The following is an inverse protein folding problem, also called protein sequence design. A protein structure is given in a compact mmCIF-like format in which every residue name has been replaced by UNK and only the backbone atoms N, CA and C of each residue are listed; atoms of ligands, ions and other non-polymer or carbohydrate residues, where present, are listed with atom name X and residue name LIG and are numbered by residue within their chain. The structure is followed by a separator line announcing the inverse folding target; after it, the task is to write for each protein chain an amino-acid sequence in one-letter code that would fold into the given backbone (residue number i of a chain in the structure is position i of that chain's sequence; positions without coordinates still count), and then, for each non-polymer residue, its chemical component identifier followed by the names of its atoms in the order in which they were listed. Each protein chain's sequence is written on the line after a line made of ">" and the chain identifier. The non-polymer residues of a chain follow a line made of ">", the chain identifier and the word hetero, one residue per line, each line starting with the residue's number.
data_IF_173348091226
#
_entry.id   IF_173348091226
#
_cell.length_a   1.000
_cell.length_b   1.000
_cell.length_c   1.000
_cell.angle_alpha   90.00
_cell.angle_beta   90.00
_cell.angle_gamma   90.00
#
_symmetry.space_group_name_H-M   'P 1'
#
loop_
_entity.id
_entity.type
_entity.pdbx_description
1 polymer ?
#
# COMPACT_ATOMS: atom_id res chain seq x y z
N UNK A 1 -15.35 44.11 9.98
CA UNK A 1 -15.61 42.71 10.24
C UNK A 1 -14.82 41.78 9.79
N UNK A 2 -13.66 41.48 9.86
CA UNK A 2 -12.29 41.08 9.91
C UNK A 2 -13.00 39.54 10.26
N UNK A 3 -13.21 38.52 9.38
CA UNK A 3 -12.95 37.33 9.76
C UNK A 3 -11.70 36.21 9.84
N UNK A 4 -11.14 35.79 10.65
CA UNK A 4 -10.04 35.26 11.05
C UNK A 4 -9.96 34.28 9.97
N UNK A 5 -8.79 34.53 9.28
CA UNK A 5 -7.79 33.66 8.31
C UNK A 5 -6.99 32.96 9.11
N UNK A 6 -6.85 32.04 10.34
CA UNK A 6 -6.06 31.31 10.91
C UNK A 6 -6.53 30.44 11.77
N UNK A 7 -7.44 29.15 10.89
CA UNK A 7 -7.71 27.76 11.62
C UNK A 7 -6.83 27.19 10.56
N UNK A 8 -5.08 26.76 10.73
CA UNK A 8 -4.48 26.01 9.79
C UNK A 8 -4.29 25.22 10.82
N UNK A 9 -5.72 24.04 10.75
CA UNK A 9 -5.29 22.85 12.18
C UNK A 9 -4.07 22.43 11.94
N UNK A 10 -3.78 22.59 13.35
CA UNK A 10 -2.44 22.73 13.31
C UNK A 10 -1.85 21.19 13.90
N UNK A 11 -2.10 20.00 12.78
CA UNK A 11 -2.39 18.44 12.68
C UNK A 11 -1.00 17.94 12.71
N UNK A 12 0.09 17.63 13.86
CA UNK A 12 1.12 17.03 13.69
C UNK A 12 1.38 15.41 12.53
N UNK A 13 2.29 15.86 11.68
CA UNK A 13 1.90 14.67 10.26
C UNK A 13 2.23 13.31 10.89
N UNK A 14 1.77 12.51 10.22
CA UNK A 14 1.54 11.57 10.50
C UNK A 14 3.47 10.74 10.61
N UNK A 15 3.70 10.10 11.78
CA UNK A 15 5.19 9.25 11.68
C UNK A 15 5.04 7.74 11.52
N UNK A 16 5.63 7.42 10.42
CA UNK A 16 5.62 5.92 10.27
C UNK A 16 7.31 5.46 10.70
N UNK A 17 6.88 4.35 10.87
CA UNK A 17 8.44 3.27 11.15
C UNK A 17 7.99 1.92 9.84
N UNK A 18 8.71 1.38 9.37
CA UNK A 18 8.70 0.49 8.54
C UNK A 18 9.63 -0.84 9.70
N UNK A 19 8.76 -2.07 9.64
CA UNK A 19 10.07 -2.94 10.20
C UNK A 19 9.50 -4.15 9.20
N UNK A 20 10.46 -4.77 8.38
CA UNK A 20 10.43 -5.30 7.39
C UNK A 20 11.58 -6.37 6.86
N UNK A 21 10.98 -7.00 6.02
CA UNK A 21 12.08 -7.91 5.46
C UNK A 21 11.41 -8.46 3.58
N UNK A 22 12.50 -8.70 2.98
CA UNK A 22 12.24 -8.64 1.53
C UNK A 22 11.68 -7.98 0.45
N UNK A 23 11.33 -7.48 -0.30
CA UNK A 23 11.41 -6.97 -1.25
C UNK A 23 9.82 -5.64 -1.39
N UNK A 24 8.72 -6.53 -0.63
CA UNK A 24 7.98 -5.96 -0.69
C UNK A 24 8.16 -4.50 -0.18
N UNK A 25 8.17 -4.43 1.23
CA UNK A 25 7.90 -3.07 1.94
C UNK A 25 9.16 -2.23 1.44
N UNK A 26 10.30 -2.59 0.75
CA UNK A 26 11.47 -1.51 0.47
C UNK A 26 10.28 -0.77 -1.24
N UNK A 27 9.58 -1.74 -1.67
CA UNK A 27 8.82 -0.86 -2.78
C UNK A 27 7.99 -0.22 -2.60
N UNK A 28 6.99 -0.20 -1.39
CA UNK A 28 6.15 0.65 -0.66
C UNK A 28 6.84 1.93 -0.46
N UNK A 29 8.29 1.39 0.39
CA UNK A 29 8.82 2.68 0.99
C UNK A 29 9.24 3.62 -0.20
N UNK A 30 10.19 2.80 -0.99
CA UNK A 30 10.50 3.48 -2.15
C UNK A 30 9.09 4.50 -3.49
N UNK A 31 8.68 4.01 -3.17
CA UNK A 31 7.21 4.71 -3.65
C UNK A 31 6.50 5.43 -2.79
N UNK A 32 6.38 5.59 -1.51
CA UNK A 32 6.35 6.71 -0.37
C UNK A 32 7.44 7.96 -0.78
N UNK A 33 8.39 7.64 -0.73
CA UNK A 33 9.60 8.71 -0.81
C UNK A 33 9.80 9.50 -2.32
N UNK A 34 9.24 8.36 -3.11
CA UNK A 34 9.12 8.95 -4.98
C UNK A 34 10.48 8.69 -5.34
N UNK A 35 11.21 7.51 -5.07
CA UNK A 35 12.44 7.18 -5.88
C UNK A 35 11.93 6.86 -7.08
N UNK A 36 13.05 7.70 -8.24
CA UNK A 36 12.68 7.57 -9.60
C UNK A 36 13.88 6.32 -9.82
N UNK A 37 14.42 5.94 -9.44
CA UNK A 37 15.23 4.61 -9.82
C UNK A 37 14.50 3.17 -9.52
N UNK A 38 13.14 2.99 -8.89
CA UNK A 38 12.52 2.51 -8.41
C UNK A 38 11.33 1.60 -9.21
N UNK A 39 10.78 2.29 -10.12
CA UNK A 39 9.48 1.94 -11.31
C UNK A 39 10.70 1.91 -12.89
N UNK A 40 10.53 0.47 -13.18
CA UNK A 40 11.35 0.30 -14.26
C UNK A 40 10.35 -0.60 -15.28
N UNK A 41 8.94 -0.47 -14.87
CA UNK A 41 8.32 -1.12 -16.15
C UNK A 41 8.10 -0.05 -17.39
N UNK A 42 8.37 1.16 -17.68
CA UNK A 42 9.04 2.12 -18.66
C UNK A 42 10.18 1.69 -19.81
N UNK A 43 11.24 0.92 -18.64
CA UNK A 43 12.38 0.93 -18.80
C UNK A 43 13.00 2.14 -19.85
N UNK A 44 13.62 2.30 -20.83
CA UNK A 44 14.05 3.75 -21.72
C UNK A 44 12.73 4.75 -22.18
N UNK A 45 11.73 4.25 -22.12
CA UNK A 45 10.62 5.09 -22.57
C UNK A 45 9.60 5.80 -21.19
N UNK A 46 10.30 5.68 -20.07
CA UNK A 46 10.21 6.35 -18.90
C UNK A 46 10.41 7.40 -19.36
N UNK A 47 9.12 8.50 -18.62
CA UNK A 47 8.60 9.75 -18.44
C UNK A 47 8.09 10.18 -17.25
N UNK A 48 8.67 9.76 -16.39
CA UNK A 48 8.73 10.13 -15.24
C UNK A 48 7.70 10.46 -14.34
N UNK A 49 6.39 9.37 -14.67
CA UNK A 49 4.92 10.12 -14.26
C UNK A 49 4.76 10.57 -12.56
N UNK A 50 5.57 10.35 -11.90
CA UNK A 50 5.25 10.36 -10.34
C UNK A 50 6.71 11.90 -9.97
N UNK A 51 7.21 11.92 -10.59
CA UNK A 51 8.22 13.17 -10.63
C UNK A 51 7.92 14.17 -10.17
N UNK A 52 7.88 14.97 -9.02
CA UNK A 52 7.51 16.07 -8.09
C UNK A 52 5.73 16.27 -8.15
N UNK A 53 5.19 15.23 -7.82
CA UNK A 53 4.11 15.07 -7.43
C UNK A 53 3.23 14.79 -6.29
N UNK A 54 4.42 14.55 -5.69
CA UNK A 54 4.64 13.72 -3.78
C UNK A 54 6.08 13.55 -3.09
N UNK A 55 6.13 13.35 -2.35
CA UNK A 55 7.02 12.82 -1.50
C UNK A 55 6.63 12.31 0.14
N UNK A 56 6.82 11.58 0.69
CA UNK A 56 6.62 11.34 1.95
C UNK A 56 7.72 11.08 3.08
N UNK A 57 8.69 11.66 2.72
CA UNK A 57 10.01 10.70 2.83
C UNK A 57 10.19 12.00 4.42
N UNK A 58 9.36 12.74 4.78
CA UNK A 58 9.68 13.26 5.97
C UNK A 58 8.68 12.86 7.24
N UNK A 59 7.67 12.10 6.40
CA UNK A 59 6.82 10.99 7.42
C UNK A 59 7.55 9.76 7.94
N UNK A 60 8.53 9.10 6.96
CA UNK A 60 9.23 8.02 7.70
C UNK A 60 10.40 8.59 8.09
N UNK A 61 10.22 8.01 9.36
CA UNK A 61 11.13 7.93 10.77
C UNK A 61 12.08 6.95 10.40
N UNK A 62 11.92 5.90 10.39
CA UNK A 62 12.69 4.51 10.35
C UNK A 62 12.17 3.80 9.27
N UNK A 63 13.24 3.35 8.58
CA UNK A 63 13.18 1.56 7.44
C UNK A 63 14.24 0.71 8.19
N UNK A 64 13.37 -0.51 8.75
CA UNK A 64 14.35 -1.33 9.45
C UNK A 64 14.19 -2.39 8.82
N UNK A 65 15.07 -2.79 8.29
CA UNK A 65 15.32 -4.35 7.54
C UNK A 65 15.82 -5.49 8.22
N UNK A 66 15.03 -6.80 8.84
CA UNK A 66 15.40 -7.69 9.72
C UNK A 66 15.65 -8.74 8.52
N UNK A 67 16.32 -9.82 9.33
CA UNK A 67 17.03 -11.11 8.68
C UNK A 67 15.83 -11.54 7.94
N UNK A 68 16.17 -12.00 7.16
CA UNK A 68 15.22 -12.92 5.65
C UNK A 68 14.77 -13.78 6.58
N UNK A 69 13.42 -14.40 6.44
CA UNK A 69 13.12 -15.46 7.04
C UNK A 69 13.79 -16.69 6.80
N UNK A 70 14.04 -16.64 5.68
CA UNK A 70 14.88 -18.30 5.22
C UNK A 70 16.29 -18.46 5.94
N UNK A 71 16.41 -17.54 6.72
CA UNK A 71 17.83 -17.62 7.10
C UNK A 71 17.85 -17.62 8.88
N UNK A 72 16.06 -18.05 8.97
CA UNK A 72 16.02 -17.62 10.37
C UNK A 72 15.64 -19.77 11.13
N UNK A 73 15.99 -20.07 12.17
CA UNK A 73 15.15 -21.17 12.43
C UNK A 73 13.64 -21.17 11.74
N UNK A 74 12.82 -22.24 11.46
CA UNK A 74 11.59 -22.41 11.68
C UNK A 74 10.89 -21.98 13.46
N UNK A 75 11.33 -21.82 14.14
CA UNK A 75 10.68 -21.39 15.82
C UNK A 75 11.58 -20.91 16.21
N UNK A 76 11.39 -19.69 16.59
CA UNK A 76 12.07 -18.69 17.56
C UNK A 76 11.47 -18.91 19.47
N UNK A 77 12.56 -19.07 20.05
CA UNK A 77 11.83 -19.12 21.15
C UNK A 77 12.26 -17.54 21.63
N UNK A 78 12.59 -16.79 21.16
CA UNK A 78 13.16 -15.29 22.46
C UNK A 78 12.97 -14.48 20.79
N UNK A 79 11.99 -14.22 20.26
CA UNK A 79 11.75 -13.25 19.31
C UNK A 79 12.54 -12.11 19.46
N UNK A 80 12.52 -11.37 21.14
CA UNK A 80 13.08 -10.03 21.27
C UNK A 80 14.38 -10.17 21.01
N UNK A 81 15.54 -10.99 21.01
CA UNK A 81 16.24 -11.13 20.38
C UNK A 81 16.79 -10.57 19.25
N UNK A 82 15.83 -10.65 18.11
CA UNK A 82 15.82 -10.80 16.73
C UNK A 82 15.38 -9.06 16.54
N UNK A 83 14.59 -8.45 17.24
CA UNK A 83 14.26 -7.12 17.33
C UNK A 83 15.41 -6.03 17.12
N UNK A 84 15.33 -5.13 16.13
CA UNK A 84 15.47 -3.82 16.31
C UNK A 84 15.75 -3.66 17.85
N UNK A 85 17.30 -2.84 18.35
CA UNK A 85 17.61 -2.33 19.59
C UNK A 85 17.09 -0.81 19.68
N UNK A 86 16.57 -0.26 18.88
CA UNK A 86 16.06 1.10 18.96
C UNK A 86 14.66 0.94 17.30
N UNK A 87 14.39 1.31 18.06
CA UNK A 87 12.67 2.33 17.20
C UNK A 87 12.12 3.03 17.52
N UNK A 88 12.29 4.55 16.55
CA UNK A 88 12.21 5.79 17.14
C UNK A 88 10.55 5.86 17.45
N UNK A 89 10.03 6.26 18.26
CA UNK A 89 8.78 6.77 18.73
C UNK A 89 8.13 7.08 16.95
N UNK A 90 6.88 6.93 16.72
CA UNK A 90 6.12 6.96 15.77
C UNK A 90 4.88 7.12 16.25
N UNK A 91 3.53 7.04 14.89
CA UNK A 91 2.46 7.05 14.96
C UNK A 91 1.93 5.65 14.83
N UNK A 92 2.45 5.10 13.46
CA UNK A 92 2.07 3.88 12.74
C UNK A 92 3.51 3.33 12.38
N UNK A 93 2.86 1.77 12.66
CA UNK A 93 4.11 0.89 12.23
C UNK A 93 3.29 -0.38 10.95
N UNK A 94 4.35 0.05 10.11
CA UNK A 94 4.14 -0.88 8.76
C UNK A 94 4.85 -2.09 8.94
N UNK A 95 4.42 -3.19 9.09
CA UNK A 95 5.16 -5.00 9.32
C UNK A 95 4.87 -5.47 8.46
N UNK A 96 6.24 -6.41 7.39
CA UNK A 96 6.30 -6.97 5.93
C UNK A 96 7.22 -7.95 6.20
N UNK A 97 6.67 -8.97 5.51
CA UNK A 97 7.77 -10.11 5.23
C UNK A 97 8.56 -10.50 6.31
N UNK A 98 8.04 -10.64 7.50
CA UNK A 98 8.59 -10.99 8.57
C UNK A 98 8.70 -12.31 9.03
N UNK A 99 9.36 -13.18 9.93
CA UNK A 99 8.69 -14.62 10.29
C UNK A 99 8.29 -14.42 11.26
N UNK A 100 7.08 -15.78 11.35
CA UNK A 100 5.78 -15.60 12.03
C UNK A 100 6.40 -15.09 13.29
N UNK A 101 7.27 -15.53 14.15
CA UNK A 101 7.48 -15.54 15.59
C UNK A 101 7.87 -13.85 15.72
N UNK A 102 8.67 -13.39 14.63
CA UNK A 102 8.84 -11.90 14.93
C UNK A 102 7.84 -11.05 14.78
N UNK A 103 6.60 -11.53 13.99
CA UNK A 103 5.89 -10.80 13.21
C UNK A 103 4.72 -10.68 14.88
N UNK A 104 4.23 -11.74 15.36
CA UNK A 104 3.62 -11.74 16.64
C UNK A 104 4.18 -10.96 17.85
N UNK A 105 6.04 -10.51 17.85
CA UNK A 105 6.08 -9.99 18.69
C UNK A 105 6.24 -8.58 18.57
N UNK A 106 6.05 -8.15 17.21
CA UNK A 106 5.96 -6.39 16.62
C UNK A 106 5.01 -5.64 17.94
N UNK A 107 3.81 -5.85 17.86
CA UNK A 107 2.81 -5.48 18.72
C UNK A 107 3.41 -5.48 20.37
N UNK A 108 4.40 -6.28 21.11
CA UNK A 108 4.42 -5.45 22.44
C UNK A 108 5.80 -5.13 21.88
N UNK A 109 6.23 -4.85 21.39
CA UNK A 109 7.63 -3.82 20.57
C UNK A 109 7.14 -2.56 20.54
N UNK A 110 5.82 -1.84 19.55
CA UNK A 110 5.77 -1.07 18.94
C UNK A 110 5.00 -0.24 20.17
N UNK A 111 3.88 -1.20 21.29
CA UNK A 111 3.30 -0.35 22.28
C UNK A 111 3.85 0.24 23.34
N UNK A 112 5.53 -0.77 23.73
CA UNK A 112 6.37 0.14 24.41
C UNK A 112 6.73 1.31 24.24
N UNK A 113 6.43 1.79 22.98
CA UNK A 113 6.95 2.82 22.01
C UNK A 113 5.77 4.26 22.17
N UNK A 114 5.12 3.83 22.33
CA UNK A 114 3.89 4.49 22.31
C UNK A 114 2.69 4.58 20.75
N UNK A 115 3.46 4.35 19.37
CA UNK A 115 2.93 3.67 18.61
C UNK A 115 1.31 2.96 18.80
N UNK A 116 0.90 3.67 18.12
CA UNK A 116 -0.77 3.45 18.28
C UNK A 116 -1.25 2.73 17.19
N UNK A 117 -1.09 2.00 15.73
CA UNK A 117 -1.62 1.05 15.16
C UNK A 117 0.08 0.41 14.23
N UNK A 118 -0.72 -0.88 13.52
CA UNK A 118 -0.11 -1.63 12.74
C UNK A 118 -0.53 -1.83 11.86
N UNK A 119 -0.01 -2.11 10.61
CA UNK A 119 -0.55 -2.70 9.50
C UNK A 119 0.78 -3.56 9.18
N UNK A 120 -0.53 -4.31 8.75
CA UNK A 120 0.80 -6.18 8.53
C UNK A 120 0.16 -5.79 6.92
N UNK A 121 0.36 -6.01 5.81
CA UNK A 121 -0.14 -6.09 4.40
C UNK A 121 0.28 -7.55 3.94
N UNK A 122 -1.26 -8.35 3.49
CA UNK A 122 -0.94 -9.50 3.36
C UNK A 122 -0.38 -10.04 1.71
N UNK A 123 0.54 -9.67 1.08
CA UNK A 123 0.58 -9.59 -0.30
C UNK A 123 0.70 -11.18 -0.59
N UNK A 124 1.62 -12.48 0.25
CA UNK A 124 1.33 -13.63 0.07
C UNK A 124 1.10 -13.67 1.70
N UNK A 125 -0.04 -14.97 1.29
CA UNK A 125 -0.63 -15.49 2.24
C UNK A 125 -0.23 -16.47 2.89
N UNK A 126 0.74 -17.20 2.91
CA UNK A 126 1.66 -17.92 3.42
C UNK A 126 2.69 -17.58 4.28
N UNK A 127 3.23 -15.84 4.26
CA UNK A 127 3.82 -15.05 5.07
C UNK A 127 2.62 -14.73 6.57
N UNK A 128 1.79 -14.70 5.91
CA UNK A 128 0.72 -14.32 7.01
C UNK A 128 -0.54 -15.20 7.13
N UNK A 129 -0.64 -16.30 7.33
CA UNK A 129 -1.81 -17.39 7.41
C UNK A 129 -2.55 -17.35 8.41
N UNK A 130 -4.13 -17.49 7.86
CA UNK A 130 -5.48 -16.76 8.92
C UNK A 130 -5.35 -16.95 10.58
N UNK A 131 -4.43 -18.02 11.27
CA UNK A 131 -4.65 -18.17 12.26
C UNK A 131 -3.48 -17.24 12.98
N UNK A 132 -2.72 -17.41 12.25
CA UNK A 132 -1.39 -15.94 12.69
C UNK A 132 -1.83 -14.74 12.53
N UNK A 133 -2.56 -14.42 11.46
CA UNK A 133 -3.41 -13.22 11.84
C UNK A 133 -4.35 -13.00 13.20
N UNK A 134 -5.09 -14.00 13.10
CA UNK A 134 -6.25 -13.93 14.05
C UNK A 134 -5.20 -14.00 15.94
N UNK A 135 -4.13 -14.38 15.85
CA UNK A 135 -3.82 -13.86 16.78
C UNK A 135 -3.09 -12.75 16.85
N UNK A 136 -2.35 -11.85 15.73
CA UNK A 136 -2.18 -10.64 15.68
C UNK A 136 -3.47 -9.68 16.42
N UNK A 137 -4.42 -9.94 15.33
CA UNK A 137 -5.39 -9.27 16.02
C UNK A 137 -5.80 -9.09 17.36
N UNK A 138 -5.90 -10.38 18.00
CA UNK A 138 -6.04 -10.81 19.48
C UNK A 138 -5.33 -9.65 20.24
N UNK A 139 -4.45 -9.45 20.16
CA UNK A 139 -3.11 -9.17 20.74
C UNK A 139 -2.90 -7.50 20.32
N UNK A 140 -3.06 -7.69 19.55
CA UNK A 140 -3.22 -6.25 19.07
C UNK A 140 -4.53 -5.36 20.20
N UNK A 141 -5.35 -6.22 19.69
CA UNK A 141 -6.80 -5.40 21.07
C UNK A 141 -6.44 -5.42 22.25
N UNK A 142 -5.91 -6.59 22.78
CA UNK A 142 -5.39 -6.48 24.28
C UNK A 142 -4.42 -5.60 24.42
N UNK A 143 -3.65 -4.81 23.78
CA UNK A 143 -3.02 -3.92 23.80
C UNK A 143 -3.48 -2.34 23.61
N UNK A 144 -4.79 -2.36 22.90
CA UNK A 144 -5.32 -0.91 22.71
C UNK A 144 -4.57 -0.54 21.54
N UNK A 145 -4.23 -1.00 20.22
CA UNK A 145 -3.68 -0.83 19.24
C UNK A 145 -4.16 -0.88 17.96
N UNK A 146 -4.99 -0.06 16.64
CA UNK A 146 -5.33 0.20 16.13
C UNK A 146 -4.73 -1.32 15.01
N UNK A 147 -5.10 -1.99 14.04
CA UNK A 147 -4.83 -3.18 13.46
C UNK A 147 -5.73 -3.44 11.94
N UNK A 148 -5.07 -2.81 10.63
CA UNK A 148 -5.40 -3.66 9.78
C UNK A 148 -4.08 -4.84 8.66
N UNK A 149 -4.86 -5.74 8.17
CA UNK A 149 -3.93 -6.61 7.63
C UNK A 149 -4.97 -7.10 6.11
N UNK A 150 -4.55 -5.70 5.23
CA UNK A 150 -5.21 -5.73 4.32
C UNK A 150 -4.81 -6.67 2.78
N UNK A 151 -5.62 -7.38 2.01
CA UNK A 151 -5.01 -8.34 1.42
C UNK A 151 -5.66 -8.57 -0.06
N UNK A 152 -4.67 -7.42 -0.70
CA UNK A 152 -3.92 -7.10 -1.17
C UNK A 152 -3.57 -6.13 -0.75
N UNK A 153 -2.03 -5.00 0.01
CA UNK A 153 -2.52 -3.71 0.40
C UNK A 153 -2.99 -2.77 -0.11
N UNK A 154 -3.52 -2.70 -1.52
CA UNK A 154 -4.10 -2.17 -2.59
C UNK A 154 -5.67 -2.15 -1.79
N UNK A 155 -6.24 -3.17 -0.85
CA UNK A 155 -7.24 -3.31 -0.41
C UNK A 155 -7.80 -2.43 0.83
N UNK A 156 -6.53 -1.62 1.58
CA UNK A 156 -6.54 -0.78 2.23
C UNK A 156 -7.63 0.57 1.99
N UNK A 157 -8.69 0.62 3.32
CA UNK A 157 -9.63 2.07 2.72
C UNK A 157 -9.61 2.59 4.18
N UNK A 158 -9.76 3.63 4.00
CA UNK A 158 -9.99 3.98 5.98
C UNK A 158 -11.55 3.84 6.59
N UNK A 159 -11.22 3.67 7.82
CA UNK A 159 -12.12 3.41 8.17
C UNK A 159 -12.47 4.55 9.75
N UNK A 160 -13.69 4.68 9.86
CA UNK A 160 -14.43 5.48 11.29
C UNK A 160 -13.26 4.92 12.41
N UNK A 161 -13.56 3.73 12.83
CA UNK A 161 -13.23 3.38 14.12
C UNK A 161 -11.73 3.26 14.15
N UNK A 162 -10.95 3.46 12.97
CA UNK A 162 -9.18 3.04 12.69
C UNK A 162 -8.44 4.58 12.66
N UNK A 163 -8.85 5.35 13.37
CA UNK A 163 -8.31 7.01 12.85
C UNK A 163 -6.62 7.03 12.68
N UNK A 164 -6.00 6.47 13.05
CA UNK A 164 -4.22 6.31 12.65
C UNK A 164 -3.87 5.43 11.27
N UNK A 165 -4.57 4.56 11.09
CA UNK A 165 -4.97 4.14 10.33
C UNK A 165 -5.14 4.95 9.39
N UNK A 166 -6.26 5.35 9.00
CA UNK A 166 -6.88 5.79 7.95
C UNK A 166 -6.41 7.27 7.73
N UNK A 167 -5.39 8.18 8.72
CA UNK A 167 -4.56 9.31 8.53
C UNK A 167 -3.04 8.62 6.98
N UNK A 168 -2.86 7.52 7.03
CA UNK A 168 -1.89 6.76 6.68
C UNK A 168 -2.91 6.61 4.98
N UNK A 169 -3.66 6.35 5.00
CA UNK A 169 -4.90 6.35 3.47
C UNK A 169 -4.82 7.98 3.26
N UNK A 170 -5.33 8.89 4.16
CA UNK A 170 -5.67 9.98 3.58
C UNK A 170 -4.84 11.23 3.72
N UNK A 171 -3.67 11.17 4.46
CA UNK A 171 -2.43 12.15 4.51
C UNK A 171 -1.77 11.62 3.51
N UNK A 172 -1.39 10.11 2.65
CA UNK A 172 -0.23 9.64 2.24
C UNK A 172 -0.94 9.86 0.91
N UNK A 173 -1.97 9.66 0.54
CA UNK A 173 -2.89 9.39 -0.94
C UNK A 173 -2.36 7.98 -1.22
N UNK A 174 -2.27 6.86 -0.28
CA UNK A 174 -1.80 5.50 -0.55
C UNK A 174 -2.90 4.58 0.21
N UNK A 175 -3.20 3.78 -0.66
CA UNK A 175 -4.34 2.09 0.10
C UNK A 175 -5.06 1.77 -1.21
N UNK A 176 -6.64 1.89 -1.22
CA UNK A 176 -7.48 1.82 -2.60
C UNK A 176 -7.08 2.34 -3.51
N UNK A 177 -6.53 1.98 -4.76
CA UNK A 177 -6.93 3.24 -5.42
C UNK A 177 -7.67 4.29 -5.96
N UNK A 178 -7.94 5.30 -6.79
CA UNK A 178 -8.62 6.02 -6.86
C UNK A 178 -8.17 7.22 -8.13
N UNK A 179 -9.02 7.38 -8.95
CA UNK A 179 -8.23 8.50 -9.97
C UNK A 179 -9.57 8.51 -10.64
N UNK A 180 -9.62 10.26 -11.24
CA UNK A 180 -10.42 10.47 -11.98
C UNK A 180 -10.49 10.34 -13.55
N UNK A 181 -10.89 10.16 -14.32
CA UNK A 181 -10.63 10.07 -15.89
C UNK A 181 -11.86 10.81 -16.47
N UNK A 182 -11.04 11.17 -17.89
CA UNK A 182 -11.72 11.73 -18.84
C UNK A 182 -11.59 11.50 -20.11
N UNK A 183 -12.51 11.49 -20.78
CA UNK A 183 -12.48 11.13 -22.40
C UNK A 183 -12.95 12.15 -23.46
N UNK A 184 -12.56 11.89 -24.59
CA UNK A 184 -12.67 12.45 -25.73
C UNK A 184 -13.50 11.78 -27.06
N UNK A 185 -14.11 11.96 -27.37
CA UNK A 185 -14.50 11.63 -29.18
C UNK A 185 -13.60 11.61 -30.24
N UNK A 186 -13.26 10.37 -30.50
CA UNK A 186 -12.56 10.30 -31.93
C UNK A 186 -13.68 9.19 -32.88
N UNK A 187 -13.94 10.17 -33.95
CA UNK A 187 -14.55 9.66 -35.04
C UNK A 187 -16.06 9.07 -34.20
N UNK A 188 -15.54 7.37 -34.38
CA UNK A 188 -17.10 6.44 -33.26
C UNK A 188 -16.37 5.91 -31.93
N UNK A 189 -14.73 6.22 -31.65
CA UNK A 189 -14.85 5.52 -30.34
C UNK A 189 -15.00 6.73 -29.86
N UNK A 190 -15.03 6.52 -28.15
CA UNK A 190 -14.54 7.24 -27.22
C UNK A 190 -13.36 6.73 -26.50
N UNK A 191 -12.29 7.62 -25.72
CA UNK A 191 -11.34 7.00 -25.64
C UNK A 191 -10.69 8.09 -24.25
N UNK A 192 -9.86 7.29 -23.62
CA UNK A 192 -9.39 8.18 -22.26
C UNK A 192 -8.24 9.08 -23.17
N UNK A 193 -8.64 10.63 -22.75
CA UNK A 193 -7.39 11.48 -22.69
C UNK A 193 -6.85 11.72 -21.68
N UNK A 194 -7.17 12.19 -20.41
CA UNK A 194 -6.30 12.47 -19.51
C UNK A 194 -6.77 11.14 -18.33
N UNK A 195 -5.76 11.46 -16.87
CA UNK A 195 -6.40 10.40 -15.99
C UNK A 195 -5.37 11.07 -15.31
N UNK A 196 -5.68 11.46 -13.88
CA UNK A 196 -5.95 12.11 -12.63
C UNK A 196 -5.07 10.74 -11.76
N UNK A 197 -4.45 10.72 -11.03
CA UNK A 197 -4.40 9.57 -9.38
C UNK A 197 -4.95 10.28 -8.26
N UNK A 198 -5.59 10.06 -7.88
CA UNK A 198 -6.18 10.83 -6.59
C UNK A 198 -5.77 9.98 -5.08
N UNK A 199 -5.15 8.52 -5.41
CA UNK A 199 -4.92 7.74 -4.41
C UNK A 199 -4.28 6.63 -4.97
N UNK A 200 -3.06 5.89 -4.94
CA UNK A 200 -2.17 5.35 -5.52
C UNK A 200 -2.28 3.78 -4.72
N UNK A 201 -2.49 2.80 -5.17
CA UNK A 201 -1.80 1.53 -4.54
C UNK A 201 -0.64 1.66 -3.68
N UNK A 202 -0.13 1.05 -2.69
CA UNK A 202 0.61 1.42 -1.94
C UNK A 202 2.15 1.19 -2.70
N UNK A 203 1.94 0.22 -3.55
CA UNK A 203 3.61 -0.04 -4.39
C UNK A 203 3.70 0.79 -5.53
N UNK A 204 2.93 1.48 -5.90
CA UNK A 204 2.86 2.72 -6.59
C UNK A 204 2.44 2.19 -8.71
N UNK A 205 1.63 1.02 -8.79
CA UNK A 205 0.90 0.66 -9.65
C UNK A 205 0.14 1.11 -10.28
N UNK A 206 -0.94 2.51 -9.85
CA UNK A 206 -1.65 2.64 -9.85
C UNK A 206 -1.41 3.54 -11.08
N UNK A 207 -0.31 4.36 -10.67
CA UNK A 207 0.45 5.85 -11.10
C UNK A 207 1.16 5.02 -12.97
N UNK A 208 1.61 3.61 -12.75
CA UNK A 208 1.97 2.92 -14.37
C UNK A 208 0.43 2.64 -15.02
N UNK A 209 -0.48 2.09 -14.07
CA UNK A 209 -1.93 1.44 -15.01
C UNK A 209 -1.96 2.73 -15.43
N UNK A 210 -2.79 4.15 -15.12
CA UNK A 210 -3.36 5.65 -14.97
C UNK A 210 -2.20 6.25 -16.04
N UNK A 211 -1.17 5.75 -16.28
CA UNK A 211 -0.51 6.31 -17.82
C UNK A 211 -0.62 5.29 -19.22
N UNK A 212 -0.70 3.90 -18.47
CA UNK A 212 -0.88 3.39 -19.61
C UNK A 212 -2.83 3.51 -20.71
N UNK A 213 -3.46 3.80 -19.48
CA UNK A 213 -5.02 3.76 -19.99
C UNK A 213 -5.26 5.11 -21.05
N UNK A 214 -4.10 5.92 -21.17
CA UNK A 214 -4.10 7.30 -21.78
C UNK A 214 -4.44 6.72 -23.19
N UNK A 215 -5.31 7.23 -24.20
CA UNK A 215 -5.47 6.58 -25.70
C UNK A 215 -6.29 5.10 -25.78
N UNK A 216 -6.78 4.96 -24.76
CA UNK A 216 -7.08 3.60 -24.84
C UNK A 216 -8.79 3.74 -24.81
N UNK A 217 -9.51 2.92 -25.84
CA UNK A 217 -10.84 2.99 -26.40
C UNK A 217 -11.76 2.50 -24.71
N UNK A 218 -12.51 3.29 -24.39
CA UNK A 218 -13.80 3.01 -23.53
C UNK A 218 -14.72 1.70 -24.14
N UNK A 219 -14.93 0.98 -24.95
CA UNK A 219 -15.24 -0.04 -25.18
C UNK A 219 -14.46 -1.29 -24.08
N UNK A 220 -15.64 -1.62 -23.08
CA UNK A 220 -15.20 -2.75 -21.85
C UNK A 220 -13.78 -3.92 -22.23
N UNK A 221 -14.15 -4.52 -23.55
CA UNK A 221 -13.12 -5.65 -24.05
C UNK A 221 -11.82 -4.67 -24.15
N UNK A 222 -11.70 -3.65 -25.03
CA UNK A 222 -10.43 -2.85 -25.18
C UNK A 222 -10.03 -2.68 -23.56
N UNK A 223 -10.70 -2.10 -22.50
CA UNK A 223 -10.46 -1.33 -21.96
C UNK A 223 -9.81 -2.33 -20.70
N UNK A 224 -10.74 -3.24 -20.35
CA UNK A 224 -10.35 -4.84 -19.43
C UNK A 224 -9.08 -5.30 -19.93
N UNK A 225 -8.56 -5.51 -20.99
CA UNK A 225 -7.56 -6.09 -21.47
C UNK A 225 -6.39 -4.96 -21.63
N UNK A 226 -6.69 -4.18 -21.54
CA UNK A 226 -5.52 -2.85 -21.27
C UNK A 226 -5.20 -2.30 -20.05
N UNK A 227 -5.82 -2.45 -18.89
CA UNK A 227 -5.87 -2.41 -17.87
C UNK A 227 -5.14 -3.61 -16.86
N UNK A 228 -5.72 -4.99 -17.56
CA UNK A 228 -5.18 -6.51 -17.05
C UNK A 228 -3.70 -6.54 -17.47
N UNK A 229 -3.08 -5.61 -18.68
CA UNK A 229 -2.04 -5.82 -19.26
C UNK A 229 -0.88 -5.09 -18.45
N UNK A 230 -1.43 -3.69 -18.40
CA UNK A 230 -0.90 -3.00 -17.62
C UNK A 230 -0.19 -3.24 -16.15
N UNK A 231 -1.56 -3.73 -15.12
CA UNK A 231 -1.04 -4.21 -13.94
C UNK A 231 -0.27 -5.47 -13.88
N UNK A 232 -0.50 -6.45 -14.82
CA UNK A 232 0.62 -7.31 -14.99
C UNK A 232 2.27 -7.24 -15.34
N UNK A 233 2.44 -5.78 -16.30
CA UNK A 233 3.14 -5.37 -16.63
C UNK A 233 4.02 -4.58 -15.48
N UNK A 234 3.36 -4.21 -14.41
CA UNK A 234 4.15 -3.80 -13.23
C UNK A 234 4.49 -4.86 -12.18
N UNK A 235 5.72 -4.86 -12.08
CA UNK A 235 6.32 -6.13 -10.95
C UNK A 235 5.25 -5.80 -9.63
N UNK A 236 4.61 -6.24 -9.73
CA UNK A 236 3.83 -6.53 -8.26
C UNK A 236 4.08 -8.04 -7.56
N UNK A 237 4.35 -7.68 -6.15
CA UNK A 237 4.73 -8.62 -5.02
C UNK A 237 3.83 -9.23 -4.98
N UNK A 238 2.32 -9.08 -5.04
CA UNK A 238 1.52 -10.02 -4.50
C UNK A 238 1.55 -11.36 -5.05
N UNK A 239 1.56 -12.49 -3.99
CA UNK A 239 1.80 -13.68 -4.92
C UNK A 239 0.75 -14.18 -5.93
N UNK A 240 0.89 -15.25 -6.87
CA UNK A 240 0.06 -15.98 -7.74
C UNK A 240 -0.04 -17.18 -7.73
N UNK A 241 0.17 -17.42 -6.52
CA UNK A 241 -0.54 -18.74 -5.71
C UNK A 241 -2.30 -18.51 -5.66
N UNK A 242 -2.82 -19.52 -5.67
CA UNK A 242 -4.44 -19.48 -5.52
C UNK A 242 -4.45 -19.02 -3.64
N UNK A 243 -4.94 -18.46 -3.10
CA UNK A 243 -5.22 -17.86 -2.08
C UNK A 243 -6.18 -18.31 -1.42
N UNK A 244 -6.46 -19.71 -0.38
CA UNK A 244 -7.23 -20.43 -0.10
C UNK A 244 -8.74 -19.79 0.56
N UNK A 245 -8.45 -18.59 0.74
CA UNK A 245 -9.33 -17.56 1.22
C UNK A 245 -10.16 -17.27 0.19
N UNK A 246 -9.75 -17.03 -0.54
CA UNK A 246 -10.32 -15.81 -1.80
C UNK A 246 -10.64 -16.79 -2.79
N UNK A 247 -9.64 -18.11 -3.06
CA UNK A 247 -10.26 -19.05 -4.61
C UNK A 247 -9.74 -18.26 -5.43
N UNK A 248 -8.95 -17.34 -5.34
CA UNK A 248 -8.18 -16.54 -6.16
C UNK A 248 -6.54 -15.82 -5.82
N UNK A 249 -5.63 -15.62 -6.92
CA UNK A 249 -4.35 -15.10 -6.49
C UNK A 249 -4.54 -13.94 -6.15
N UNK A 250 -3.86 -13.49 -5.09
CA UNK A 250 -3.77 -12.42 -4.53
C UNK A 250 -3.06 -11.04 -5.42
N UNK A 251 -2.38 -11.04 -6.44
CA UNK A 251 -2.50 -10.28 -7.73
C UNK A 251 -3.66 -9.80 -8.21
N UNK A 252 -4.37 -11.10 -8.99
CA UNK A 252 -5.74 -10.93 -9.58
C UNK A 252 -6.18 -9.75 -9.05
N UNK A 253 -6.49 -9.91 -7.04
CA UNK A 253 -7.68 -9.66 -6.20
C UNK A 253 -6.83 -7.78 -6.88
N UNK A 254 -5.70 -7.54 -6.40
CA UNK A 254 -5.41 -5.92 -6.72
C UNK A 254 -5.77 -5.33 -8.25
N UNK A 255 -5.53 -6.34 -9.51
CA UNK A 255 -5.91 -5.95 -10.61
C UNK A 255 -7.20 -5.61 -10.97
N UNK A 256 -8.31 -6.90 -10.23
CA UNK A 256 -9.85 -6.28 -10.20
C UNK A 256 -9.86 -5.31 -9.62
N UNK A 257 -9.29 -4.83 -8.34
CA UNK A 257 -9.47 -3.52 -7.49
C UNK A 257 -9.04 -2.43 -8.72
N UNK A 258 -8.24 -2.00 -9.46
CA UNK A 258 -7.81 -1.40 -10.05
C UNK A 258 -9.06 -1.19 -11.34
N UNK A 259 -9.27 -2.01 -12.04
CA UNK A 259 -10.53 -2.11 -12.94
C UNK A 259 -11.96 -1.89 -12.26
N UNK A 260 -12.24 -1.90 -11.08
CA UNK A 260 -13.25 -1.43 -10.73
C UNK A 260 -13.36 0.16 -10.38
N UNK A 261 -11.89 0.76 -9.83
CA UNK A 261 -11.64 2.23 -9.43
C UNK A 261 -11.43 2.78 -10.91
N UNK A 262 -11.29 2.06 -12.04
CA UNK A 262 -11.52 2.77 -13.32
C UNK A 262 -13.08 2.97 -14.30
N UNK A 263 -13.43 1.56 -13.40
CA UNK A 263 -14.86 2.10 -14.33
C UNK A 263 -15.37 3.15 -13.45
N UNK A 264 -15.38 2.78 -12.02
CA UNK A 264 -16.51 4.13 -11.03
C UNK A 264 -15.87 5.41 -11.58
N UNK A 265 -14.43 5.65 -12.36
CA UNK A 265 -14.08 6.91 -12.30
C UNK A 265 -14.38 7.10 -14.13
N UNK A 266 -15.01 6.53 -14.79
CA UNK A 266 -15.44 6.23 -16.22
C UNK A 266 -16.79 6.87 -16.37
N UNK A 267 -17.66 6.15 -14.55
CA UNK A 267 -18.96 6.40 -14.93
C UNK A 267 -19.49 8.15 -13.78
N UNK A 268 -18.13 8.99 -13.59
CA UNK A 268 -18.20 9.99 -13.14
C UNK A 268 -18.18 11.31 -13.71
N UNK A 269 -17.44 10.94 -15.07
CA UNK A 269 -16.86 11.92 -15.86
C UNK A 269 -17.70 12.42 -16.87
#
# INVERSE_FOLDING_TARGET
>A
MLRDLNSVNNKKELTLVFIYSGEYAERVIRNLINDLSFCKSCDVYCDSCKYNVYSHVRNILAAIQLTDPSKLPAFIDNPEKYMPKKIPKADLCIASGLHKDLLLEIPNQIQKLGIKGLIVPIEDFTEVPSGLRKQLEERCQELDLETAFPKPFCSLEPAEDKPVISRFVDELEVGRPSLEISTVRRGKSEIIDSTVVRRSAPCGSTWYVAKKLIGVDTKREILYDAIARAHHSYPCTATMSIDPELKEPILHIGGYMIREEVEKALDQG
#
